data_IF_304084296423
#
_entry.id   IF_304084296423
#
_cell.length_a   1.000
_cell.length_b   1.000
_cell.length_c   1.000
_cell.angle_alpha   90.00
_cell.angle_beta   90.00
_cell.angle_gamma   90.00
#
_symmetry.space_group_name_H-M   'P 1'
#
loop_
_entity.id
_entity.type
_entity.pdbx_description
1 polymer ?
#
# COMPACT_ATOMS: atom_id res chain seq x y z
N UNK A 1 -7.54 44.04 65.62
CA UNK A 1 -6.56 43.96 64.15
C UNK A 1 -6.23 42.27 63.42
N UNK A 2 -7.48 41.90 62.58
CA UNK A 2 -6.89 41.06 62.56
C UNK A 2 -6.97 41.40 60.71
N UNK A 3 -6.24 41.08 59.78
CA UNK A 3 -7.00 41.47 58.35
C UNK A 3 -7.58 40.35 57.85
N UNK A 4 -8.58 40.27 56.98
CA UNK A 4 -9.44 39.53 55.88
C UNK A 4 -8.39 39.94 54.91
N UNK A 5 -8.13 38.83 54.46
CA UNK A 5 -7.30 38.56 52.88
C UNK A 5 -8.56 38.26 51.64
N UNK A 6 -9.13 39.16 51.04
CA UNK A 6 -9.73 38.73 49.93
C UNK A 6 -8.80 37.56 49.03
N UNK A 7 -9.17 36.81 48.91
CA UNK A 7 -8.62 36.01 48.10
C UNK A 7 -9.41 36.06 46.68
N UNK A 8 -8.91 36.34 45.16
CA UNK A 8 -9.61 36.74 44.09
C UNK A 8 -9.89 35.26 43.55
N UNK A 9 -11.01 35.06 43.23
CA UNK A 9 -11.31 34.04 42.42
C UNK A 9 -11.23 34.11 40.89
N UNK A 10 -9.87 33.55 40.57
CA UNK A 10 -8.95 33.10 39.03
C UNK A 10 -10.32 32.45 38.45
N UNK A 11 -11.47 32.89 37.90
CA UNK A 11 -12.33 32.39 36.69
C UNK A 11 -11.26 31.76 35.82
N UNK A 12 -10.40 30.26 35.76
CA UNK A 12 -9.81 29.64 34.62
C UNK A 12 -11.06 29.54 33.63
N UNK A 13 -11.33 30.62 32.63
CA UNK A 13 -11.53 29.93 31.35
C UNK A 13 -10.77 28.62 30.54
N UNK A 14 -11.02 27.36 30.94
CA UNK A 14 -11.09 26.78 29.88
C UNK A 14 -11.85 26.53 28.66
N UNK A 15 -10.63 27.35 27.43
CA UNK A 15 -11.14 27.73 26.31
C UNK A 15 -10.67 25.83 25.86
N UNK A 16 -12.02 25.36 25.70
CA UNK A 16 -12.11 24.00 25.70
C UNK A 16 -11.96 23.99 24.02
N UNK A 17 -11.17 23.59 23.35
CA UNK A 17 -10.97 23.48 21.42
C UNK A 17 -12.53 23.01 21.41
N UNK A 18 -13.25 23.76 21.03
CA UNK A 18 -14.75 23.29 19.88
C UNK A 18 -14.25 21.82 18.93
N UNK A 19 -14.29 20.83 19.21
CA UNK A 19 -14.50 19.82 18.52
C UNK A 19 -14.98 20.48 16.75
N UNK A 20 -14.51 20.42 16.29
CA UNK A 20 -14.69 21.02 14.48
C UNK A 20 -15.31 19.79 14.28
N UNK A 21 -17.15 20.17 14.19
CA UNK A 21 -17.75 19.34 13.70
C UNK A 21 -17.60 18.59 12.60
N UNK A 22 -16.89 17.50 12.35
CA UNK A 22 -16.12 17.12 11.46
C UNK A 22 -16.93 17.26 10.36
N UNK A 23 -15.96 18.35 9.27
CA UNK A 23 -16.52 18.99 8.19
C UNK A 23 -16.82 17.65 6.89
N UNK A 24 -18.12 17.99 6.05
CA UNK A 24 -18.73 17.37 5.77
C UNK A 24 -17.77 17.28 3.98
N UNK A 25 -17.41 16.09 3.87
CA UNK A 25 -16.55 15.76 2.82
C UNK A 25 -17.12 15.98 1.26
N UNK A 26 -16.41 16.53 0.75
CA UNK A 26 -16.78 17.44 -1.00
C UNK A 26 -17.90 16.33 -1.39
N UNK A 27 -18.75 16.10 -2.24
CA UNK A 27 -19.08 15.08 -3.57
C UNK A 27 -18.34 14.98 -4.63
N UNK A 28 -17.57 13.96 -4.69
CA UNK A 28 -17.09 13.60 -6.02
C UNK A 28 -17.48 12.92 -7.52
N UNK A 29 -17.10 13.12 -8.74
CA UNK A 29 -17.19 12.60 -9.59
C UNK A 29 -16.01 11.81 -10.17
N UNK A 30 -16.35 11.11 -11.33
CA UNK A 30 -15.15 9.98 -11.72
C UNK A 30 -15.41 10.05 -13.28
N UNK A 31 -14.21 10.40 -13.71
CA UNK A 31 -13.73 10.44 -15.75
C UNK A 31 -13.17 9.90 -15.77
N UNK A 32 -13.58 9.08 -16.67
CA UNK A 32 -12.75 7.91 -17.49
C UNK A 32 -11.59 8.59 -17.63
N UNK A 33 -10.34 8.46 -17.53
CA UNK A 33 -9.16 8.79 -18.26
C UNK A 33 -8.58 8.03 -19.53
N UNK A 34 -8.41 6.68 -18.70
CA UNK A 34 -7.84 5.80 -19.87
C UNK A 34 -8.12 4.38 -19.48
N UNK A 35 -7.98 2.95 -20.89
CA UNK A 35 -8.61 2.07 -21.09
C UNK A 35 -8.01 0.99 -21.68
N UNK A 36 -7.88 -0.38 -21.65
CA UNK A 36 -7.59 -1.11 -22.61
C UNK A 36 -6.52 -1.89 -22.09
N UNK A 37 -6.13 -1.29 -20.73
CA UNK A 37 -5.00 -1.88 -20.04
C UNK A 37 -5.40 -3.74 -19.47
N UNK A 38 -5.09 -4.22 -19.09
CA UNK A 38 -4.83 -5.67 -18.62
C UNK A 38 -5.49 -6.03 -17.22
N UNK A 39 -4.45 -4.81 -16.16
CA UNK A 39 -4.19 -5.16 -14.58
C UNK A 39 -3.28 -4.03 -14.63
N UNK A 40 -3.82 -2.68 -14.50
CA UNK A 40 -2.95 -1.85 -13.89
C UNK A 40 -3.15 -1.62 -12.78
N UNK A 41 -1.59 -1.70 -11.99
CA UNK A 41 -1.85 -1.51 -9.99
C UNK A 41 -1.77 -0.12 -10.17
N UNK A 42 -0.65 0.40 -10.49
CA UNK A 42 0.10 1.87 -10.36
C UNK A 42 0.33 2.63 -11.38
N UNK A 43 0.05 4.13 -11.03
CA UNK A 43 0.25 5.03 -12.09
C UNK A 43 1.10 6.23 -11.00
N UNK A 44 2.24 6.64 -11.60
CA UNK A 44 3.10 7.81 -11.33
C UNK A 44 3.37 8.42 -12.33
N UNK A 45 3.69 9.94 -11.88
CA UNK A 45 3.80 10.76 -12.62
C UNK A 45 5.39 10.37 -13.30
N UNK A 46 5.80 11.26 -14.73
CA UNK A 46 6.75 10.70 -15.18
C UNK A 46 7.77 11.62 -15.89
N UNK A 47 6.84 12.41 -17.01
CA UNK A 47 7.49 13.38 -17.84
C UNK A 47 6.33 13.97 -18.04
N UNK A 48 6.22 14.93 -19.26
CA UNK A 48 4.57 15.32 -19.67
C UNK A 48 4.31 15.38 -21.36
N UNK A 49 3.15 15.66 -21.79
CA UNK A 49 3.01 14.95 -22.90
C UNK A 49 2.53 13.56 -23.05
N UNK A 50 2.82 13.24 -23.68
CA UNK A 50 2.54 11.20 -24.55
C UNK A 50 3.29 10.84 -23.49
N UNK A 51 3.81 10.84 -22.28
CA UNK A 51 4.81 10.67 -21.57
C UNK A 51 4.40 10.96 -20.13
N UNK A 52 3.81 11.48 -19.80
CA UNK A 52 3.53 11.83 -18.30
C UNK A 52 3.41 11.36 -17.32
N UNK A 53 2.89 9.76 -17.30
CA UNK A 53 2.89 8.97 -16.36
C UNK A 53 3.33 7.17 -16.94
N UNK A 54 4.27 6.44 -16.06
CA UNK A 54 3.92 5.43 -16.07
C UNK A 54 2.99 4.41 -15.63
N UNK A 55 2.47 3.37 -16.06
CA UNK A 55 1.68 2.88 -15.75
C UNK A 55 1.95 1.47 -15.43
N UNK A 56 2.18 0.89 -14.21
CA UNK A 56 2.56 -0.72 -14.12
C UNK A 56 1.15 -1.76 -14.59
N UNK A 57 1.20 -2.31 -15.46
CA UNK A 57 0.25 -3.26 -15.68
C UNK A 57 1.16 -4.87 -15.29
N UNK A 58 0.07 -5.23 -14.74
CA UNK A 58 0.56 -6.31 -13.70
C UNK A 58 1.08 -7.46 -14.45
N UNK A 59 0.43 -7.58 -15.97
CA UNK A 59 1.17 -8.77 -17.10
C UNK A 59 2.84 -8.35 -17.41
N UNK A 60 3.20 -7.56 -17.10
CA UNK A 60 4.64 -7.93 -17.13
C UNK A 60 5.11 -6.73 -17.73
N UNK A 61 4.61 -5.60 -18.19
CA UNK A 61 4.46 -4.17 -19.07
C UNK A 61 3.98 -2.92 -18.07
N UNK A 62 5.61 -2.09 -18.52
CA UNK A 62 5.09 -0.71 -17.57
C UNK A 62 4.79 0.22 -18.59
N UNK A 63 3.68 0.44 -19.17
CA UNK A 63 3.52 1.66 -20.39
C UNK A 63 3.54 3.27 -20.15
N UNK A 64 4.14 3.88 -21.16
CA UNK A 64 3.93 5.11 -20.98
C UNK A 64 2.08 5.35 -21.43
N UNK A 65 1.95 6.76 -20.49
CA UNK A 65 0.19 6.87 -21.00
C UNK A 65 0.55 8.47 -20.73
N UNK A 66 -0.16 9.08 -21.76
CA UNK A 66 -0.58 10.84 -22.00
C UNK A 66 -1.02 11.35 -21.24
N UNK A 67 -1.10 12.69 -21.15
CA UNK A 67 -1.64 13.55 -20.15
C UNK A 67 -2.67 13.90 -20.21
N UNK A 68 -3.36 13.23 -21.33
CA UNK A 68 -4.88 13.58 -22.35
C UNK A 68 -5.48 12.19 -21.39
N UNK A 69 -4.49 11.03 -20.95
CA UNK A 69 -4.84 9.75 -20.84
C UNK A 69 -5.24 8.69 -22.46
N UNK A 70 -6.44 8.19 -22.61
CA UNK A 70 -6.39 7.21 -23.50
C UNK A 70 -5.97 6.09 -23.32
N UNK A 71 -5.37 5.47 -24.48
CA UNK A 71 -4.65 4.11 -24.35
C UNK A 71 -3.80 3.94 -24.10
N UNK A 72 -3.09 2.04 -23.72
CA UNK A 72 -1.39 2.59 -23.23
C UNK A 72 -0.77 3.06 -24.29
N UNK A 73 0.69 3.23 -23.92
CA UNK A 73 1.89 4.37 -25.10
C UNK A 73 2.70 3.02 -25.14
N UNK A 74 3.68 2.96 -25.92
CA UNK A 74 5.08 2.35 -25.34
C UNK A 74 5.13 2.21 -24.36
N UNK A 75 5.79 0.92 -24.17
CA UNK A 75 5.91 0.18 -23.11
C UNK A 75 7.50 1.31 -23.07
N UNK A 76 7.75 1.74 -21.52
CA UNK A 76 8.53 2.22 -21.20
C UNK A 76 9.30 0.71 -20.49
N UNK A 77 8.93 0.14 -19.98
CA UNK A 77 10.02 -1.58 -19.38
C UNK A 77 9.09 -2.28 -20.11
N UNK A 78 9.29 -3.54 -20.39
CA UNK A 78 8.80 -4.92 -21.13
C UNK A 78 9.61 -6.41 -20.38
N UNK A 79 9.00 -6.32 -19.07
CA UNK A 79 9.38 -7.97 -17.92
C UNK A 79 8.38 -8.89 -18.39
N UNK A 80 7.92 -9.15 -19.82
CA UNK A 80 7.22 -10.27 -20.00
C UNK A 80 7.75 -11.51 -20.16
N UNK A 81 9.10 -11.21 -20.51
CA UNK A 81 10.51 -12.58 -20.64
C UNK A 81 11.13 -12.99 -19.03
N UNK A 82 10.83 -12.33 -17.86
CA UNK A 82 11.86 -11.94 -16.59
C UNK A 82 11.24 -12.27 -15.63
N UNK A 83 9.52 -12.36 -15.87
CA UNK A 83 8.12 -12.68 -14.99
C UNK A 83 7.85 -14.09 -14.96
N UNK A 84 7.35 -14.70 -13.93
CA UNK A 84 6.98 -15.94 -14.14
C UNK A 84 5.26 -16.29 -14.97
N UNK A 85 4.65 -17.37 -15.49
CA UNK A 85 3.71 -17.49 -16.22
C UNK A 85 2.42 -16.72 -14.98
N UNK A 86 1.93 -15.92 -14.88
CA UNK A 86 0.59 -15.67 -14.71
C UNK A 86 -0.62 -16.48 -14.73
N UNK A 87 -1.41 -16.98 -13.69
CA UNK A 87 -3.12 -17.23 -13.74
C UNK A 87 -3.87 -16.20 -14.56
N UNK A 88 -4.93 -17.19 -14.74
CA UNK A 88 -5.91 -15.92 -15.79
C UNK A 88 -6.88 -15.35 -14.58
N UNK A 89 -7.23 -15.73 -13.35
CA UNK A 89 -7.67 -15.53 -12.38
C UNK A 89 -7.08 -14.66 -11.26
N UNK A 90 -7.53 -15.15 -9.82
CA UNK A 90 -6.36 -14.33 -9.07
C UNK A 90 -5.00 -14.70 -8.93
N UNK A 91 -4.14 -14.05 -8.72
CA UNK A 91 -2.61 -13.89 -8.59
C UNK A 91 -2.17 -12.32 -8.59
N UNK A 92 -1.42 -12.05 -7.73
CA UNK A 92 -1.02 -10.97 -7.15
C UNK A 92 0.66 -11.03 -7.17
N UNK A 93 1.47 -12.05 -8.30
CA UNK A 93 2.54 -12.02 -8.80
C UNK A 93 2.15 -11.24 -10.31
N UNK A 94 4.05 -10.65 -10.82
CA UNK A 94 3.72 -9.86 -11.98
C UNK A 94 4.95 -8.68 -11.70
N UNK A 95 4.41 -7.41 -12.64
CA UNK A 95 5.46 -6.52 -12.10
C UNK A 95 4.27 -5.73 -11.06
N UNK A 96 4.95 -5.25 -10.28
CA UNK A 96 4.30 -5.00 -9.14
C UNK A 96 4.27 -3.31 -8.77
N UNK A 97 5.85 -3.16 -8.41
CA UNK A 97 6.01 -1.89 -8.41
C UNK A 97 6.86 -0.90 -8.86
N UNK A 98 6.78 -0.03 -8.91
CA UNK A 98 7.60 1.28 -9.53
C UNK A 98 8.22 1.88 -8.99
N UNK A 99 9.06 2.74 -8.84
CA UNK A 99 9.67 3.87 -8.03
C UNK A 99 10.32 4.79 -8.81
N UNK A 100 10.41 5.97 -9.36
CA UNK A 100 11.76 6.77 -9.58
C UNK A 100 12.58 7.29 -8.87
N UNK A 101 14.11 7.54 -9.44
CA UNK A 101 15.10 8.03 -8.11
C UNK A 101 14.69 9.63 -7.90
N UNK A 102 14.87 10.19 -6.40
CA UNK A 102 14.48 11.02 -6.19
C UNK A 102 15.15 12.20 -6.93
N UNK A 103 16.02 12.34 -7.71
CA UNK A 103 17.58 12.91 -8.43
C UNK A 103 17.32 12.13 -9.87
N UNK A 104 16.43 11.89 -10.39
CA UNK A 104 15.67 11.25 -11.74
C UNK A 104 16.27 11.76 -12.18
N UNK A 105 16.05 13.21 -12.67
CA UNK A 105 16.68 14.17 -13.87
C UNK A 105 18.17 13.83 -14.10
N UNK A 106 19.09 13.58 -12.83
CA UNK A 106 20.42 13.78 -13.07
C UNK A 106 20.62 12.26 -12.94
N UNK A 107 20.13 11.17 -12.25
CA UNK A 107 20.07 9.83 -12.08
C UNK A 107 19.82 8.78 -13.28
N UNK A 108 18.62 9.21 -13.86
CA UNK A 108 18.04 8.38 -14.89
C UNK A 108 17.73 7.10 -14.14
N UNK A 109 17.84 7.05 -13.04
CA UNK A 109 17.43 5.44 -12.47
C UNK A 109 15.43 5.54 -12.16
N UNK A 110 15.44 4.14 -12.62
CA UNK A 110 14.08 3.91 -12.15
C UNK A 110 14.56 1.91 -11.16
N UNK A 111 13.29 2.10 -10.48
CA UNK A 111 13.95 0.86 -9.73
C UNK A 111 12.06 0.19 -9.62
N UNK A 112 12.19 -1.02 -9.93
CA UNK A 112 10.87 -2.23 -10.63
C UNK A 112 11.04 -3.02 -9.56
N UNK A 113 9.69 -3.03 -8.92
CA UNK A 113 10.17 -5.14 -8.22
C UNK A 113 9.12 -5.92 -9.13
N UNK A 114 9.50 -6.93 -9.34
CA UNK A 114 8.58 -8.13 -9.74
C UNK A 114 9.13 -9.61 -9.67
N UNK A 115 7.88 -10.53 -9.43
CA UNK A 115 7.98 -11.86 -9.66
C UNK A 115 8.70 -12.35 -10.42
N UNK A 116 9.87 -12.93 -10.26
CA UNK A 116 10.86 -13.44 -10.78
C UNK A 116 10.44 -15.47 -10.87
N UNK A 117 10.55 -15.95 -12.05
CA UNK A 117 10.37 -17.33 -11.88
C UNK A 117 11.59 -17.42 -10.57
N UNK A 118 11.51 -18.84 -9.96
CA UNK A 118 12.07 -19.18 -8.52
C UNK A 118 13.86 -19.28 -9.02
N UNK A 119 14.68 -18.91 -8.32
CA UNK A 119 15.94 -18.17 -8.89
C UNK A 119 16.51 -19.98 -8.61
N UNK A 120 17.91 -20.59 -9.80
CA UNK A 120 18.03 -21.86 -9.49
C UNK A 120 19.02 -22.41 -8.15
N UNK A 121 19.35 -21.62 -7.29
CA UNK A 121 19.53 -21.60 -5.48
C UNK A 121 18.54 -21.29 -5.03
N UNK A 122 17.37 -21.10 -5.05
CA UNK A 122 16.13 -20.48 -4.78
C UNK A 122 15.86 -21.49 -3.33
N UNK A 123 14.85 -21.16 -2.64
CA UNK A 123 14.78 -22.35 -1.33
C UNK A 123 13.34 -23.14 -2.25
N UNK A 124 13.68 -24.78 -1.88
CA UNK A 124 13.17 -25.45 -2.46
C UNK A 124 11.52 -25.62 -2.20
N UNK A 125 10.75 -25.57 -3.93
CA UNK A 125 9.50 -25.53 -3.36
C UNK A 125 8.16 -24.20 -3.23
N UNK A 126 9.29 -23.56 -3.16
CA UNK A 126 8.44 -21.60 -3.20
C UNK A 126 8.24 -21.69 -4.25
N UNK A 127 7.52 -20.65 -4.48
CA UNK A 127 6.48 -21.03 -5.63
C UNK A 127 7.68 -19.54 -7.02
N UNK A 128 8.26 -18.59 -6.36
CA UNK A 128 8.94 -17.88 -7.21
C UNK A 128 10.10 -17.05 -6.49
N UNK A 129 10.71 -15.94 -7.25
CA UNK A 129 12.29 -15.29 -6.71
C UNK A 129 11.42 -13.67 -6.78
N UNK A 130 10.90 -12.75 -6.13
CA UNK A 130 11.15 -11.34 -6.11
C UNK A 130 12.30 -10.92 -6.51
N UNK A 131 12.16 -9.86 -7.19
CA UNK A 131 13.38 -9.26 -7.45
C UNK A 131 13.21 -7.47 -7.81
N UNK A 132 13.75 -6.71 -6.97
CA UNK A 132 14.15 -5.06 -6.69
C UNK A 132 15.03 -5.39 -7.52
N UNK A 133 15.06 -4.58 -8.87
CA UNK A 133 16.12 -4.17 -9.66
C UNK A 133 15.71 -2.51 -9.92
N UNK A 134 17.42 -2.08 -10.27
CA UNK A 134 17.69 -0.51 -10.59
C UNK A 134 18.01 -1.16 -12.37
N UNK A 135 17.10 -0.47 -13.40
CA UNK A 135 17.48 0.24 -14.53
C UNK A 135 17.70 1.65 -15.15
N UNK A 136 18.43 1.75 -15.74
CA UNK A 136 19.06 2.97 -16.16
C UNK A 136 18.22 3.24 -17.33
N UNK A 137 17.42 4.47 -17.69
CA UNK A 137 16.54 5.40 -18.74
C UNK A 137 17.77 5.66 -19.77
N UNK A 138 16.75 5.46 -20.83
CA UNK A 138 18.01 5.80 -22.21
C UNK A 138 17.38 7.77 -22.64
N UNK A 139 18.30 7.94 -23.51
CA UNK A 139 17.72 9.69 -23.87
C UNK A 139 16.57 9.33 -25.11
N UNK A 140 15.58 8.26 -24.87
CA UNK A 140 14.73 8.11 -25.98
C UNK A 140 13.35 7.89 -24.52
N UNK A 141 13.24 8.46 -23.50
CA UNK A 141 12.68 8.09 -22.27
C UNK A 141 12.11 6.43 -21.78
N UNK A 142 12.85 5.59 -22.72
CA UNK A 142 12.71 4.58 -22.43
C UNK A 142 13.58 3.40 -21.42
N UNK A 143 13.06 2.54 -20.16
CA UNK A 143 14.13 1.87 -20.07
C UNK A 143 15.41 0.75 -20.65
N UNK A 144 16.52 1.10 -20.20
CA UNK A 144 17.31 -0.06 -21.05
C UNK A 144 17.23 -1.33 -20.16
N UNK A 145 16.67 -2.31 -20.48
CA UNK A 145 16.80 -3.83 -19.98
C UNK A 145 17.94 -4.62 -19.60
N UNK A 146 18.95 -4.36 -20.28
CA UNK A 146 19.97 -4.25 -20.79
C UNK A 146 20.92 -3.87 -19.57
N UNK A 147 20.64 -2.70 -18.91
CA UNK A 147 20.79 -1.86 -17.45
C UNK A 147 20.75 -2.42 -16.34
N UNK A 148 20.24 -3.47 -16.42
CA UNK A 148 19.61 -4.53 -15.11
C UNK A 148 20.32 -4.75 -13.99
N UNK A 149 20.42 -3.84 -12.82
CA UNK A 149 21.42 -4.40 -11.85
C UNK A 149 20.17 -4.81 -10.95
N UNK A 150 20.33 -5.86 -10.33
CA UNK A 150 19.62 -6.58 -8.61
C UNK A 150 19.92 -6.04 -7.51
N UNK A 151 19.06 -5.27 -7.04
CA UNK A 151 19.50 -4.79 -5.74
C UNK A 151 19.49 -5.81 -4.30
N UNK A 152 18.21 -6.67 -4.92
CA UNK A 152 17.19 -7.25 -3.61
C UNK A 152 16.91 -8.70 -4.07
N UNK A 153 17.03 -9.50 -3.69
CA UNK A 153 15.83 -10.66 -3.99
C UNK A 153 15.64 -11.51 -2.86
N UNK A 154 14.23 -12.09 -2.34
CA UNK A 154 13.19 -12.81 -1.63
C UNK A 154 13.08 -14.01 -2.37
N UNK A 155 12.74 -15.00 -1.91
CA UNK A 155 12.13 -15.92 -2.03
C UNK A 155 11.02 -16.34 -1.60
N UNK A 156 9.65 -16.55 -2.80
CA UNK A 156 8.20 -16.02 -1.91
C UNK A 156 7.80 -17.53 -2.10
N UNK A 157 6.85 -17.65 -1.06
CA UNK A 157 6.47 -19.36 -0.76
C UNK A 157 5.63 -19.71 -1.69
N UNK A 158 4.81 -18.54 -1.59
CA UNK A 158 3.50 -18.53 -2.32
C UNK A 158 3.15 -17.41 -3.15
N UNK A 159 2.27 -17.69 -4.25
CA UNK A 159 2.07 -16.35 -5.15
C UNK A 159 1.16 -15.44 -5.22
N UNK A 160 0.36 -15.27 -3.16
CA UNK A 160 0.42 -14.37 -2.77
C UNK A 160 0.51 -13.91 -1.87
N UNK A 161 0.37 -12.41 -1.17
CA UNK A 161 1.07 -11.56 -0.40
C UNK A 161 2.36 -11.14 -0.73
N UNK A 162 2.62 -11.02 -1.95
CA UNK A 162 3.89 -10.52 -2.88
C UNK A 162 4.12 -9.22 -2.26
N UNK A 163 3.27 -8.59 -1.88
CA UNK A 163 3.75 -6.98 -2.06
C UNK A 163 3.73 -6.37 -2.81
N UNK A 164 5.40 -5.28 -2.63
CA UNK A 164 5.92 -5.22 -4.15
C UNK A 164 5.79 -3.77 -4.27
N UNK A 165 4.80 -2.89 -3.16
CA UNK A 165 4.80 -1.07 -3.79
C UNK A 165 6.34 -0.71 -3.08
N UNK A 166 6.49 0.39 -3.85
CA UNK A 166 8.10 0.77 -4.26
C UNK A 166 7.94 2.16 -3.86
N UNK A 167 8.39 2.79 -2.79
CA UNK A 167 8.87 4.52 -3.01
C UNK A 167 9.81 4.60 -2.49
N UNK A 168 9.86 6.38 -2.24
CA UNK A 168 11.16 6.46 -1.76
C UNK A 168 10.61 7.68 -0.46
N UNK A 169 10.84 7.49 0.35
CA UNK A 169 11.08 8.66 1.24
C UNK A 169 11.50 9.85 1.13
N UNK A 170 10.94 10.90 2.19
CA UNK A 170 11.42 12.08 1.78
C UNK A 170 13.13 12.30 2.71
N UNK A 171 13.23 11.34 3.38
CA UNK A 171 14.53 11.18 3.61
C UNK A 171 15.66 10.66 2.88
N UNK A 172 15.01 10.01 1.60
CA UNK A 172 15.99 9.69 0.49
C UNK A 172 16.25 8.50 0.10
N UNK A 173 15.67 7.40 1.40
CA UNK A 173 16.06 5.67 1.14
C UNK A 173 14.42 5.35 0.79
N UNK A 174 15.02 4.12 -0.15
CA UNK A 174 13.95 3.53 -0.58
C UNK A 174 13.41 2.07 0.15
N UNK A 175 11.95 2.13 0.42
CA UNK A 175 11.01 1.20 0.92
C UNK A 175 10.64 0.43 0.44
N UNK A 176 10.41 -1.06 0.38
CA UNK A 176 9.90 -1.71 0.07
C UNK A 176 8.78 -2.67 1.07
N UNK A 177 7.44 -2.74 0.42
CA UNK A 177 6.74 -3.61 1.45
C UNK A 177 6.98 -4.82 1.32
N UNK A 178 6.60 -5.98 1.68
CA UNK A 178 6.36 -7.55 1.42
C UNK A 178 5.60 -7.94 2.47
N UNK A 179 4.54 -8.78 2.12
CA UNK A 179 3.71 -9.44 2.56
C UNK A 179 4.32 -10.64 3.36
N UNK A 180 3.75 -11.40 4.52
CA UNK A 180 4.11 -12.66 5.08
C UNK A 180 4.50 -13.57 4.32
N UNK A 181 4.24 -14.03 3.21
CA UNK A 181 4.47 -15.19 1.65
C UNK A 181 3.18 -15.77 1.67
N UNK A 182 2.28 -15.39 1.95
CA UNK A 182 0.97 -15.84 1.59
C UNK A 182 0.07 -16.77 2.47
N UNK A 183 -0.61 -17.73 1.96
CA UNK A 183 -1.39 -18.78 2.70
C UNK A 183 -2.50 -17.82 3.57
N UNK A 184 -2.96 -18.55 4.52
CA UNK A 184 -4.17 -18.00 5.95
C UNK A 184 -2.96 -18.13 6.50
N UNK A 185 -3.69 -17.10 7.38
CA UNK A 185 -3.18 -16.83 9.13
C UNK A 185 -1.83 -16.82 9.56
N UNK A 186 -0.79 -16.74 8.55
CA UNK A 186 0.50 -16.46 8.30
C UNK A 186 1.20 -17.86 9.21
N UNK A 187 0.53 -18.81 9.06
CA UNK A 187 0.78 -20.43 8.99
C UNK A 187 1.11 -21.28 8.15
N UNK A 188 2.55 -22.37 8.47
CA UNK A 188 2.93 -23.10 7.53
C UNK A 188 1.66 -24.11 7.05
N UNK A 189 1.54 -24.48 5.57
CA UNK A 189 0.14 -24.69 5.33
C UNK A 189 0.35 -26.83 5.47
N UNK A 190 1.54 -26.91 5.62
CA UNK A 190 2.21 -28.09 5.98
C UNK A 190 3.02 -28.60 7.47
N UNK A 191 2.24 -27.42 8.20
CA UNK A 191 2.88 -28.05 9.45
C UNK A 191 4.44 -27.72 10.08
N UNK A 192 5.18 -27.28 8.97
CA UNK A 192 6.50 -27.41 9.12
C UNK A 192 7.24 -26.19 8.66
N UNK A 193 8.64 -25.46 8.89
CA UNK A 193 8.62 -24.38 8.51
C UNK A 193 8.99 -24.48 6.74
N UNK A 194 9.59 -25.24 6.73
CA UNK A 194 9.95 -26.27 4.82
C UNK A 194 8.41 -25.46 3.97
N UNK A 195 7.17 -24.98 4.80
CA UNK A 195 6.25 -24.63 3.63
C UNK A 195 6.43 -22.59 3.60
N UNK A 196 7.31 -22.01 4.27
CA UNK A 196 7.49 -21.02 4.03
C UNK A 196 7.66 -20.18 5.25
N UNK A 197 6.90 -20.48 6.03
CA UNK A 197 6.30 -19.89 7.29
C UNK A 197 6.70 -20.27 8.49
N UNK A 198 7.75 -18.95 9.09
CA UNK A 198 8.47 -19.75 10.76
C UNK A 198 7.34 -19.82 11.70
N UNK A 199 7.24 -20.30 12.95
CA UNK A 199 6.33 -20.57 14.58
C UNK A 199 6.28 -19.35 14.46
N UNK A 200 5.33 -18.94 14.49
CA UNK A 200 4.60 -17.58 14.75
C UNK A 200 4.08 -16.70 13.92
N UNK A 201 4.52 -17.32 12.95
CA UNK A 201 5.01 -16.30 12.07
C UNK A 201 5.74 -15.40 10.60
N UNK A 202 6.05 -15.66 9.86
CA UNK A 202 6.68 -14.57 9.16
C UNK A 202 6.40 -13.13 9.26
N UNK A 203 5.78 -12.54 9.32
CA UNK A 203 5.16 -11.14 10.23
C UNK A 203 6.43 -10.97 11.69
N UNK A 204 6.55 -11.99 12.43
CA UNK A 204 7.26 -11.47 13.46
C UNK A 204 8.54 -12.38 13.54
N UNK A 205 8.70 -13.13 12.30
CA UNK A 205 10.40 -13.96 12.28
C UNK A 205 11.56 -12.68 11.83
N UNK A 206 12.44 -12.23 12.55
CA UNK A 206 13.46 -11.33 12.19
C UNK A 206 14.34 -11.82 11.07
N UNK A 207 14.26 -12.96 11.28
CA UNK A 207 15.62 -13.83 10.25
C UNK A 207 14.59 -13.82 9.06
N UNK A 208 13.64 -13.45 8.84
CA UNK A 208 12.71 -13.54 7.27
C UNK A 208 12.59 -12.20 6.87
N UNK A 209 12.58 -12.10 5.66
CA UNK A 209 12.18 -11.23 5.07
C UNK A 209 10.86 -10.52 4.78
N UNK A 210 10.18 -11.88 5.02
CA UNK A 210 8.63 -11.45 4.49
C UNK A 210 7.91 -10.87 5.75
N UNK A 211 6.82 -10.17 5.36
CA UNK A 211 5.99 -9.84 6.30
C UNK A 211 6.63 -8.37 6.94
N UNK A 212 6.85 -7.36 6.17
CA UNK A 212 8.28 -6.48 6.55
C UNK A 212 7.83 -5.31 5.64
N UNK A 213 8.18 -4.03 6.28
CA UNK A 213 8.64 -2.75 5.13
C UNK A 213 10.59 -3.11 5.73
N UNK A 214 10.90 -3.49 4.24
CA UNK A 214 12.57 -2.49 3.79
C UNK A 214 12.68 -1.47 3.93
N UNK A 215 14.11 -1.34 4.50
CA UNK A 215 14.23 0.26 3.94
C UNK A 215 15.75 0.15 3.42
N UNK A 216 16.39 0.75 2.43
CA UNK A 216 17.58 0.92 1.71
C UNK A 216 18.20 1.83 1.78
N UNK A 217 19.29 2.32 1.41
CA UNK A 217 20.27 3.41 1.18
C UNK A 217 20.51 2.84 -0.20
N UNK A 218 20.45 3.42 -1.34
CA UNK A 218 20.60 2.91 -2.72
C UNK A 218 22.06 3.92 -3.34
N UNK A 219 22.30 5.07 -2.68
CA UNK A 219 23.39 6.23 -3.30
C UNK A 219 24.71 5.89 -2.19
N UNK A 220 24.39 5.32 -1.06
CA UNK A 220 25.81 5.42 -0.21
C UNK A 220 26.58 4.19 -0.64
N UNK A 221 26.38 3.08 -1.43
CA UNK A 221 27.06 2.02 -1.28
C UNK A 221 26.16 0.78 -2.60
N UNK A 222 27.00 0.40 -3.37
CA UNK A 222 26.71 -0.18 -4.40
C UNK A 222 26.68 -2.23 -3.62
N UNK A 223 25.73 -3.04 -4.13
CA UNK A 223 24.10 -2.65 -4.42
C UNK A 223 23.49 -1.61 -3.39
N UNK A 224 23.85 -1.83 -2.20
CA UNK A 224 22.99 -0.75 -1.54
C UNK A 224 23.33 -0.77 0.13
N UNK A 225 23.17 0.19 1.05
CA UNK A 225 23.94 0.49 2.58
C UNK A 225 22.79 0.02 3.51
N UNK A 226 22.77 -0.05 4.48
CA UNK A 226 21.46 0.18 5.59
C UNK A 226 21.86 1.64 5.91
N UNK A 227 20.51 2.23 6.44
CA UNK A 227 20.79 3.41 6.49
C UNK A 227 20.63 3.14 8.43
N UNK A 228 21.24 4.44 9.00
CA UNK A 228 20.84 4.36 10.42
C UNK A 228 20.37 4.51 11.13
N UNK A 229 19.21 4.60 10.90
CA UNK A 229 17.49 4.40 11.48
C UNK A 229 16.95 2.87 11.35
N UNK A 230 17.66 2.03 10.70
CA UNK A 230 17.37 0.94 10.97
C UNK A 230 17.47 0.19 11.96
N UNK A 231 16.54 -0.69 12.76
CA UNK A 231 16.11 -1.28 13.86
C UNK A 231 17.24 -2.60 14.19
N UNK A 232 18.27 -2.69 13.25
CA UNK A 232 18.71 -3.81 13.47
C UNK A 232 19.97 -3.66 12.57
N UNK A 233 20.19 -3.06 12.12
CA UNK A 233 22.11 -2.72 11.63
C UNK A 233 23.04 -3.08 12.58
N UNK A 234 23.72 -3.82 12.08
CA UNK A 234 24.73 -4.37 13.24
C UNK A 234 24.41 -5.02 14.18
N UNK A 235 23.00 -5.72 14.15
CA UNK A 235 22.44 -6.35 15.38
C UNK A 235 22.51 -7.92 14.39
N UNK A 236 22.48 -9.07 15.58
CA UNK A 236 21.97 -10.28 15.33
C UNK A 236 21.03 -10.72 15.20
N UNK A 237 20.19 -9.56 15.81
CA UNK A 237 18.50 -9.61 16.33
C UNK A 237 17.34 -10.09 14.88
N UNK A 238 18.13 -9.43 13.93
CA UNK A 238 17.08 -9.36 12.64
C UNK A 238 18.07 -8.83 11.93
N UNK A 239 17.12 -9.51 10.64
CA UNK A 239 17.63 -8.59 8.92
C UNK A 239 18.45 -6.60 9.22
N UNK A 240 19.09 -6.51 8.58
CA UNK A 240 19.18 -5.06 8.87
C UNK A 240 18.55 -4.01 8.47
N UNK A 241 18.48 -4.74 6.99
CA UNK A 241 17.38 -4.06 5.84
C UNK A 241 16.17 -3.80 6.53
N UNK A 242 15.64 -4.83 7.78
CA UNK A 242 14.24 -4.79 8.11
C UNK A 242 13.66 -3.32 8.84
N UNK A 243 13.05 -2.33 8.10
CA UNK A 243 12.51 -0.92 9.11
C UNK A 243 11.48 -1.05 9.90
N UNK A 244 10.63 -1.81 9.31
CA UNK A 244 9.02 -2.02 10.24
C UNK A 244 8.69 -4.03 9.81
N UNK A 245 7.98 -4.52 10.87
CA UNK A 245 7.71 -6.05 10.99
C UNK A 245 6.43 -5.86 11.70
N UNK A 246 5.68 -7.37 11.23
CA UNK A 246 4.22 -7.21 12.06
C UNK A 246 3.64 -7.08 11.03
N UNK A 247 3.47 -6.91 9.45
CA UNK A 247 2.35 -6.72 8.84
C UNK A 247 2.50 -8.10 7.48
N UNK A 248 0.96 -7.75 7.36
CA UNK A 248 0.63 -9.21 6.57
C UNK A 248 0.43 -9.18 5.14
N UNK A 249 0.12 -8.03 4.47
CA UNK A 249 -0.09 -7.80 2.77
C UNK A 249 -0.21 -6.55 2.84
N UNK A 250 0.91 -5.80 2.66
CA UNK A 250 0.73 -4.41 2.26
C UNK A 250 0.88 -4.14 1.14
N UNK A 251 -0.34 -3.82 0.58
CA UNK A 251 -0.86 -3.76 -0.88
C UNK A 251 -0.31 -2.37 -1.32
N UNK A 252 -0.71 -1.43 -0.86
CA UNK A 252 -0.69 -0.01 -1.09
C UNK A 252 -0.04 0.72 -0.25
N UNK A 253 1.08 1.44 -0.99
CA UNK A 253 1.91 1.66 0.24
C UNK A 253 2.16 3.62 -0.49
N UNK A 254 2.46 4.45 -0.03
CA UNK A 254 2.15 5.70 -0.63
C UNK A 254 2.98 6.91 0.06
N UNK A 255 3.44 7.94 -0.30
CA UNK A 255 4.11 9.21 0.79
C UNK A 255 3.31 10.17 0.25
N UNK A 256 2.69 11.01 1.86
CA UNK A 256 2.00 12.23 1.52
C UNK A 256 3.67 12.71 1.26
N UNK A 257 3.82 14.14 0.13
CA UNK A 257 4.62 14.31 -0.30
C UNK A 257 5.18 15.78 0.53
N UNK A 258 4.14 15.96 1.20
CA UNK A 258 3.66 17.36 2.13
C UNK A 258 4.30 17.00 3.52
N UNK A 259 3.76 16.30 4.25
CA UNK A 259 4.43 15.67 5.70
C UNK A 259 5.40 14.84 5.59
N UNK A 260 5.48 14.31 4.79
CA UNK A 260 6.92 12.92 4.30
C UNK A 260 6.22 11.80 5.46
N UNK A 261 5.27 11.50 5.71
CA UNK A 261 4.43 10.44 6.21
C UNK A 261 4.07 9.34 5.09
N UNK A 262 4.55 8.45 5.51
CA UNK A 262 4.85 7.23 4.69
C UNK A 262 3.43 5.93 4.91
N UNK A 263 2.49 5.64 4.32
CA UNK A 263 1.00 5.30 4.63
C UNK A 263 1.17 4.00 3.92
N UNK A 264 1.09 2.93 4.77
CA UNK A 264 0.85 1.68 4.57
C UNK A 264 -0.87 1.20 4.54
N UNK A 265 -1.09 0.44 3.58
CA UNK A 265 -2.46 -0.16 4.05
C UNK A 265 -2.46 -1.70 3.74
N UNK A 266 -2.70 -2.09 4.92
CA UNK A 266 -2.26 -3.48 5.25
C UNK A 266 -3.22 -4.20 5.07
N UNK A 267 -3.76 -5.27 4.05
CA UNK A 267 -4.65 -6.11 4.09
C UNK A 267 -5.32 -7.18 5.31
N UNK A 268 -6.07 -7.30 5.60
CA UNK A 268 -6.12 -8.23 7.23
C UNK A 268 -6.38 -9.45 6.45
N UNK A 269 -6.59 -10.91 7.42
CA UNK A 269 -7.16 -12.09 7.37
C UNK A 269 -8.37 -12.15 7.29
N UNK A 270 -9.38 -12.29 8.34
CA UNK A 270 -10.86 -12.47 8.37
C UNK A 270 -11.76 -11.02 9.20
N UNK A 271 -10.62 -10.33 9.76
CA UNK A 271 -11.46 -9.73 10.84
C UNK A 271 -11.97 -7.82 10.32
N UNK A 272 -10.44 -7.11 10.10
CA UNK A 272 -10.15 -6.03 9.70
C UNK A 272 -8.97 -5.85 8.91
N UNK A 273 -9.68 -4.71 8.04
CA UNK A 273 -8.06 -3.94 7.27
C UNK A 273 -8.01 -2.67 8.12
N UNK A 274 -6.70 -2.39 7.95
CA UNK A 274 -5.63 -1.59 8.49
C UNK A 274 -5.34 -0.38 7.42
N UNK A 275 -5.21 0.82 7.88
CA UNK A 275 -4.06 1.79 7.20
C UNK A 275 -3.16 2.65 8.31
N UNK A 276 -1.66 1.99 8.20
CA UNK A 276 -0.85 2.02 8.65
C UNK A 276 -0.13 3.29 8.36
N UNK A 277 0.65 4.21 9.21
CA UNK A 277 1.74 5.37 9.30
C UNK A 277 2.75 4.70 9.31
N UNK A 278 3.57 4.86 8.83
CA UNK A 278 4.82 3.85 8.38
C UNK A 278 6.00 4.31 9.75
N UNK A 279 6.77 3.51 10.71
CA UNK A 279 7.52 3.99 11.59
C UNK A 279 8.26 2.79 12.25
N UNK A 280 9.48 2.84 12.28
CA UNK A 280 10.34 1.81 12.68
C UNK A 280 9.86 1.22 14.06
N UNK A 281 9.21 -0.26 14.04
CA UNK A 281 9.01 -1.09 15.00
C UNK A 281 7.80 -2.35 14.21
N UNK A 282 7.23 -3.10 15.44
CA UNK A 282 6.62 -3.87 15.25
C UNK A 282 4.81 -3.81 14.75
N UNK A 283 4.16 -3.86 14.47
CA UNK A 283 2.95 -3.31 13.43
C UNK A 283 1.83 -4.78 14.15
N UNK A 284 2.25 -5.58 14.50
CA UNK A 284 2.02 -7.07 15.33
C UNK A 284 1.13 -7.93 14.69
N UNK A 285 1.10 -8.61 13.30
CA UNK A 285 0.73 -9.52 12.63
C UNK A 285 1.96 -10.86 12.71
N UNK A 286 1.43 -11.98 13.02
CA UNK A 286 0.16 -12.51 13.26
C UNK A 286 -0.38 -12.07 14.67
N UNK A 287 0.44 -11.68 15.81
CA UNK A 287 -0.11 -11.86 17.14
C UNK A 287 -1.30 -11.16 17.22
N UNK A 288 -1.38 -9.62 16.16
CA UNK A 288 -3.02 -9.20 16.41
C UNK A 288 -3.53 -8.73 14.93
N UNK A 289 -4.44 -8.22 14.73
CA UNK A 289 -4.87 -7.88 13.56
C UNK A 289 -6.04 -6.63 13.75
N UNK A 290 -5.50 -5.50 13.17
CA UNK A 290 -6.17 -4.13 13.54
C UNK A 290 -5.93 -4.31 15.06
N UNK A 291 -7.29 -4.01 16.06
CA UNK A 291 -6.63 -3.71 17.20
C UNK A 291 -6.84 -5.17 18.54
N UNK A 292 -7.20 -6.07 17.64
CA UNK A 292 -7.56 -7.17 18.69
C UNK A 292 -6.27 -8.35 18.19
N UNK A 293 -6.36 -9.06 19.35
CA UNK A 293 -5.58 -10.30 19.44
C UNK A 293 -5.95 -11.56 18.55
N UNK A 294 -4.83 -11.84 17.96
CA UNK A 294 -5.21 -12.78 16.44
C UNK A 294 -4.59 -14.27 17.08
N UNK A 295 -5.88 -14.99 17.04
CA UNK A 295 -5.68 -16.85 17.44
C UNK A 295 -5.31 -17.60 15.71
N UNK A 296 -3.84 -17.60 15.51
CA UNK A 296 -3.51 -18.36 14.16
C UNK A 296 -4.77 -19.66 13.65
N UNK A 297 -4.91 -20.35 15.28
CA UNK A 297 -5.77 -21.20 15.03
C UNK A 297 -7.47 -20.98 15.13
N UNK A 298 -7.47 -19.49 15.72
CA UNK A 298 -9.39 -19.31 15.65
C UNK A 298 -8.74 -17.80 14.83
N UNK A 299 -8.76 -17.85 13.37
CA UNK A 299 -8.41 -16.51 12.89
C UNK A 299 -9.52 -15.60 12.54
N UNK A 300 -11.26 -16.17 13.12
CA UNK A 300 -12.13 -15.52 13.02
C UNK A 300 -12.64 -15.50 14.63
N UNK A 301 -11.54 -15.61 15.69
CA UNK A 301 -12.07 -15.13 17.66
C UNK A 301 -10.96 -14.27 17.81
N UNK A 302 -11.48 -13.33 19.06
CA UNK A 302 -12.65 -13.25 19.16
C UNK A 302 -13.35 -11.89 17.38
N UNK A 303 -14.97 -12.52 17.65
CA UNK A 303 -15.46 -11.58 16.44
C UNK A 303 -16.36 -10.66 17.57
N UNK A 304 -14.83 -9.46 18.04
CA UNK A 304 -15.46 -8.95 18.71
C UNK A 304 -15.10 -6.97 17.88
N UNK A 305 -16.13 -6.13 17.62
CA UNK A 305 -15.82 -4.54 17.46
C UNK A 305 -15.02 -3.98 18.94
N UNK A 306 -15.02 -4.41 19.68
CA UNK A 306 -14.46 -4.08 21.04
C UNK A 306 -12.12 -4.19 20.49
N UNK A 307 -12.35 -2.69 20.08
CA UNK A 307 -10.88 -2.31 20.17
C UNK A 307 -10.23 -1.85 21.17
N UNK A 308 -9.05 -3.11 21.20
CA UNK A 308 -8.33 -3.02 22.51
C UNK A 308 -7.24 -1.79 21.89
N UNK A 309 -6.31 -1.26 22.89
CA UNK A 309 -5.24 -0.96 22.66
C UNK A 309 -4.56 -1.57 22.40
N UNK A 310 -3.72 -1.08 21.34
CA UNK A 310 -2.34 -2.04 20.69
C UNK A 310 -1.08 -2.49 22.03
N UNK A 311 -0.57 -3.50 22.63
CA UNK A 311 0.34 -3.68 24.06
C UNK A 311 1.53 -2.65 23.86
N UNK A 312 2.04 -2.66 24.87
CA UNK A 312 3.48 -1.97 24.57
C UNK A 312 4.61 -2.73 23.80
N UNK A 313 4.90 -2.22 23.06
CA UNK A 313 6.17 -3.04 21.86
C UNK A 313 5.35 -3.16 20.64
N UNK A 314 3.80 -2.53 20.08
CA UNK A 314 3.30 -2.58 19.21
C UNK A 314 3.02 -1.28 18.76
N UNK A 315 3.14 -1.09 17.50
CA UNK A 315 2.93 0.16 16.93
C UNK A 315 1.33 -0.08 16.16
N UNK A 316 0.77 0.80 16.37
CA UNK A 316 -0.98 0.83 16.39
C UNK A 316 -1.23 1.28 14.99
N UNK A 317 -2.36 0.99 14.48
CA UNK A 317 -2.61 1.59 13.12
C UNK A 317 -3.77 3.03 13.18
N UNK A 318 -3.48 3.60 12.51
CA UNK A 318 -3.83 4.67 12.57
C UNK A 318 -5.69 4.67 12.08
N UNK A 319 -5.84 3.39 11.75
CA UNK A 319 -7.30 3.69 11.12
C UNK A 319 -7.53 2.26 10.90
N UNK A 320 -8.82 1.45 11.69
CA UNK A 320 -8.36 0.10 11.09
C UNK A 320 -10.54 0.17 10.78
N UNK A 321 -10.94 -0.81 10.14
CA UNK A 321 -12.45 -1.29 9.99
C UNK A 321 -12.62 -2.16 9.57
N UNK A 322 -13.62 -3.06 9.99
CA UNK A 322 -14.49 -4.73 10.19
C UNK A 322 -14.35 -4.46 8.25
N UNK A 323 -14.41 -6.02 8.34
CA UNK A 323 -14.39 -6.59 7.26
C UNK A 323 -15.76 -7.05 6.41
N UNK A 324 -16.63 -7.25 5.54
CA UNK A 324 -18.21 -7.07 5.32
C UNK A 324 -18.39 -8.44 5.76
N UNK A 325 -17.77 -9.63 5.81
CA UNK A 325 -18.48 -10.81 6.61
C UNK A 325 -17.58 -11.31 7.56
N UNK A 326 -16.63 -9.91 8.04
CA UNK A 326 -15.56 -11.02 8.90
C UNK A 326 -16.04 -10.71 10.58
N UNK A 327 -17.83 -10.04 10.55
CA UNK A 327 -18.00 -9.93 12.12
C UNK A 327 -19.79 -10.51 12.53
N UNK A 328 -20.16 -11.13 10.87
CA UNK A 328 -21.98 -12.10 11.37
C UNK A 328 -22.70 -10.79 11.39
N UNK A 329 -22.80 -9.62 11.54
CA UNK A 329 -23.90 -9.11 11.56
C UNK A 329 -23.91 -7.27 11.66
N UNK A 330 -22.39 -7.14 11.66
CA UNK A 330 -21.90 -5.72 11.44
C UNK A 330 -22.15 -5.32 9.87
N UNK A 331 -21.90 -4.27 9.48
CA UNK A 331 -22.01 -3.82 8.32
C UNK A 331 -20.37 -3.61 8.13
N UNK A 332 -19.51 -4.14 7.54
CA UNK A 332 -18.12 -3.85 7.53
C UNK A 332 -18.03 -3.28 5.72
N UNK A 333 -16.93 -3.08 5.75
CA UNK A 333 -16.80 -1.89 4.40
C UNK A 333 -16.07 -2.48 3.22
N UNK A 334 -15.37 -3.65 3.31
CA UNK A 334 -14.54 -4.27 2.76
C UNK A 334 -14.16 -6.04 3.18
N UNK A 335 -13.04 -6.18 2.12
CA UNK A 335 -12.81 -7.41 1.80
C UNK A 335 -11.23 -7.42 1.76
N UNK A 336 -10.32 -6.33 1.46
CA UNK A 336 -8.84 -6.21 0.97
C UNK A 336 -8.80 -4.85 0.72
N UNK A 337 -8.13 -4.00 1.67
CA UNK A 337 -8.00 -2.98 0.87
C UNK A 337 -6.45 -2.54 0.12
N UNK A 338 -7.36 -1.45 -0.71
CA UNK A 338 -6.14 -1.70 -1.60
C UNK A 338 -5.16 -0.23 -1.86
N UNK A 339 -5.49 0.23 -0.66
CA UNK A 339 -4.82 1.71 -0.49
C UNK A 339 -5.58 2.77 -1.14
N UNK A 340 -4.51 3.80 -1.39
CA UNK A 340 -4.42 4.86 -1.92
C UNK A 340 -4.11 5.81 -1.80
N UNK A 341 -3.85 7.38 -1.72
CA UNK A 341 -3.05 8.69 -1.88
C UNK A 341 -3.91 9.71 -1.00
N UNK A 342 -2.65 10.26 -0.76
CA UNK A 342 -3.61 11.40 0.15
C UNK A 342 -3.38 13.05 -1.30
N UNK A 343 -4.79 13.69 -0.89
CA UNK A 343 -5.31 14.46 -1.93
C UNK A 343 -4.22 15.43 -1.58
N UNK A 344 -4.10 16.12 -2.56
CA UNK A 344 -2.90 17.19 -2.86
C UNK A 344 -3.21 18.31 -3.48
N UNK A 345 -3.99 18.07 -4.33
CA UNK A 345 -4.72 18.29 -5.77
C UNK A 345 -5.21 19.91 -5.41
N UNK A 346 -5.52 20.66 -6.36
CA UNK A 346 -5.84 22.02 -6.38
C UNK A 346 -7.82 21.69 -6.80
N UNK A 347 -8.07 21.35 -7.61
CA UNK A 347 -9.81 20.79 -8.16
C UNK A 347 -11.05 20.24 -7.26
N UNK A 348 -10.06 19.42 -6.12
CA UNK A 348 -10.90 19.66 -4.95
C UNK A 348 -10.77 20.12 -3.56
N UNK A 349 -10.57 21.36 -3.56
CA UNK A 349 -9.97 22.19 -1.84
C UNK A 349 -10.21 21.35 -1.08
N UNK A 350 -11.61 21.14 -0.82
CA UNK A 350 -11.95 20.26 0.76
C UNK A 350 -11.42 18.65 1.13
N UNK A 351 -10.71 18.63 -0.68
CA UNK A 351 -10.38 16.96 0.05
C UNK A 351 -8.41 17.47 0.02
N UNK A 352 -7.97 18.45 0.67
CA UNK A 352 -6.51 18.62 0.76
C UNK A 352 -6.13 17.97 2.20
N UNK A 353 -5.07 17.07 2.07
CA UNK A 353 -4.78 16.37 3.04
C UNK A 353 -5.42 15.39 3.55
N UNK A 354 -6.61 15.27 2.97
CA UNK A 354 -7.35 13.95 3.14
C UNK A 354 -6.47 12.55 2.20
N UNK A 355 -6.90 11.42 2.55
CA UNK A 355 -6.20 10.43 2.43
C UNK A 355 -7.52 8.91 1.68
N UNK A 356 -7.45 9.41 0.37
CA UNK A 356 -8.13 8.84 -0.22
C UNK A 356 -7.90 7.14 -0.44
N UNK A 357 -8.78 6.71 -0.29
CA UNK A 357 -8.60 5.00 -0.37
C UNK A 357 -9.81 3.62 -0.87
N UNK A 358 -9.48 2.99 -0.95
CA UNK A 358 -10.55 1.96 -1.49
C UNK A 358 -10.22 0.39 -1.07
N UNK A 359 -11.16 -0.26 -0.80
CA UNK A 359 -11.30 -1.99 -0.83
C UNK A 359 -11.19 -2.32 -2.53
N UNK A 360 -10.54 -3.54 -2.66
CA UNK A 360 -10.95 -4.60 -3.94
C UNK A 360 -12.17 -4.35 -4.10
N UNK A 361 -12.97 -4.60 -3.25
CA UNK A 361 -14.50 -5.20 -3.14
C UNK A 361 -15.01 -4.94 -1.88
N UNK A 362 -16.30 -4.64 -1.81
CA UNK A 362 -17.46 -4.56 -0.57
C UNK A 362 -17.61 -5.97 0.19
N UNK A 363 -17.38 -7.03 -0.84
CA UNK A 363 -17.44 -8.13 -0.69
C UNK A 363 -17.05 -8.92 -1.28
N UNK A 364 -16.69 -10.40 -1.21
CA UNK A 364 -16.35 -11.46 -1.94
C UNK A 364 -17.35 -11.49 -3.24
N UNK A 365 -18.88 -11.30 -3.37
CA UNK A 365 -19.58 -11.00 -3.74
C UNK A 365 -20.20 -10.36 -4.79
N UNK A 366 -19.51 -8.79 -4.40
CA UNK A 366 -19.46 -7.97 -4.60
C UNK A 366 -19.88 -7.36 -6.05
N UNK A 367 -20.51 -6.42 -6.53
CA UNK A 367 -21.08 -5.25 -7.19
C UNK A 367 -20.98 -4.16 -6.72
N UNK A 368 -20.33 -3.67 -5.49
CA UNK A 368 -20.65 -2.31 -5.05
C UNK A 368 -18.89 -2.47 -4.56
N UNK A 369 -18.76 -0.86 -4.60
CA UNK A 369 -17.65 -0.52 -4.85
C UNK A 369 -17.46 0.82 -3.89
N UNK A 370 -16.64 1.43 -2.63
CA UNK A 370 -16.64 2.33 -2.04
C UNK A 370 -15.11 3.15 -2.23
N UNK A 371 -15.44 4.71 -2.06
CA UNK A 371 -14.15 5.34 -1.80
C UNK A 371 -14.18 6.17 -0.51
N UNK A 372 -12.90 6.02 0.28
CA UNK A 372 -13.47 6.68 1.53
C UNK A 372 -12.61 7.59 1.59
N UNK A 373 -12.43 8.33 2.75
CA UNK A 373 -11.62 9.31 3.20
C UNK A 373 -11.11 9.39 4.12
N UNK A 374 -10.07 8.85 4.79
CA UNK A 374 -9.05 9.06 6.26
C UNK A 374 -8.57 10.41 6.60
N UNK A 375 -9.42 10.66 7.50
CA UNK A 375 -9.19 12.16 8.25
C UNK A 375 -8.88 12.13 9.25
N UNK A 376 -7.33 12.79 9.27
CA UNK A 376 -6.16 12.77 10.13
C UNK A 376 -6.53 13.69 11.45
N UNK A 377 -7.70 13.06 12.76
CA UNK A 377 -7.89 13.83 13.65
C UNK A 377 -6.30 13.67 14.60
N UNK A 378 -5.48 12.75 14.78
CA UNK A 378 -4.01 12.56 15.52
C UNK A 378 -3.31 12.28 14.77
N UNK A 379 -2.47 12.01 15.30
CA UNK A 379 -1.20 11.51 14.71
C UNK A 379 -1.03 10.42 14.64
N UNK A 380 -2.25 9.52 15.68
CA UNK A 380 -1.93 7.80 15.78
C UNK A 380 -3.20 7.47 15.70
N UNK A 381 -4.52 8.62 15.37
CA UNK A 381 -5.90 8.41 15.13
C UNK A 381 -6.75 8.92 14.08
N UNK A 382 -7.18 8.26 13.11
CA UNK A 382 -7.99 9.04 11.73
C UNK A 382 -8.81 8.57 11.77
N UNK A 383 -9.98 9.44 11.26
CA UNK A 383 -11.49 8.81 10.96
C UNK A 383 -11.27 8.56 9.55
N UNK A 384 -12.34 7.53 9.11
CA UNK A 384 -13.17 7.06 8.25
C UNK A 384 -14.40 7.82 7.63
N UNK A 385 -14.30 8.26 6.55
CA UNK A 385 -15.59 9.46 6.01
C UNK A 385 -15.91 8.16 4.74
N UNK A 386 -17.03 7.79 4.37
CA UNK A 386 -17.62 7.93 2.65
C UNK A 386 -17.30 8.86 2.16
N UNK A 387 -16.74 8.89 0.79
CA UNK A 387 -17.04 10.03 0.16
C UNK A 387 -18.00 9.99 -0.81
N UNK A 388 -19.04 11.16 -0.57
CA UNK A 388 -20.23 11.44 -1.29
C UNK A 388 -20.21 11.42 -2.54
N UNK A 389 -21.51 11.70 -3.47
CA UNK A 389 -21.26 11.43 -4.73
C UNK A 389 -21.25 10.96 -6.14
N UNK A 390 -21.44 9.24 -5.33
CA UNK A 390 -21.53 7.92 -6.09
C UNK A 390 -23.04 7.92 -7.15
N UNK A 391 -22.64 8.42 -8.20
CA UNK A 391 -24.38 8.47 -8.87
C UNK A 391 -24.50 7.26 -9.83
N UNK A 392 -24.51 5.96 -9.51
CA UNK A 392 -24.51 4.76 -10.02
C UNK A 392 -25.31 4.05 -8.71
N UNK A 393 -26.30 2.86 -9.56
CA UNK A 393 -26.26 1.19 -8.34
C UNK A 393 -25.53 0.47 -7.88
N UNK A 394 -24.18 0.77 -8.25
CA UNK A 394 -23.10 -0.06 -7.50
C UNK A 394 -22.57 0.56 -6.79
N UNK A 395 -22.49 2.02 -6.44
CA UNK A 395 -21.37 2.87 -5.47
C UNK A 395 -20.70 4.07 -6.98
N UNK A 396 -20.06 4.60 -6.25
CA UNK A 396 -19.27 5.79 -7.41
C UNK A 396 -18.32 4.81 -8.38
N UNK A 397 -18.15 3.83 -8.11
CA UNK A 397 -16.78 2.62 -9.24
C UNK A 397 -17.58 1.31 -9.14
N UNK A 398 -18.00 0.83 -9.91
CA UNK A 398 -18.89 -0.08 -10.57
C UNK A 398 -18.00 -1.32 -11.02
N UNK A 399 -16.50 -1.10 -11.12
CA UNK A 399 -15.25 -1.95 -10.87
C UNK A 399 -14.18 -2.21 -9.67
N UNK A 400 -13.60 -3.47 -9.34
CA UNK A 400 -12.82 -3.80 -8.37
C UNK A 400 -11.43 -2.81 -8.44
N UNK A 401 -11.73 -2.22 -7.47
CA UNK A 401 -10.33 -1.25 -7.31
C UNK A 401 -8.85 -1.84 -7.12
N UNK A 402 -8.54 -2.02 -8.12
CA UNK A 402 -6.80 -2.54 -7.79
C UNK A 402 -5.70 -1.95 -7.89
N UNK A 403 -5.68 -0.76 -7.93
CA UNK A 403 -4.85 0.42 -7.64
C UNK A 403 -5.20 1.72 -7.56
N UNK A 404 -4.01 2.92 -7.06
CA UNK A 404 -4.32 3.97 -7.61
C UNK A 404 -2.95 4.82 -7.88
N UNK A 405 -3.58 6.12 -8.27
CA UNK A 405 -2.49 6.70 -9.04
C UNK A 405 -2.28 8.34 -8.94
N UNK A 406 -1.34 8.79 -8.72
CA UNK A 406 -1.39 10.66 -8.53
C UNK A 406 -0.89 11.30 -10.14
N UNK A 407 -1.17 12.65 -9.95
CA UNK A 407 -0.22 13.65 -11.27
C UNK A 407 0.35 14.68 -9.96
N UNK A 408 1.68 15.01 -11.16
CA UNK A 408 2.28 16.25 -10.86
C UNK A 408 1.42 17.10 -10.02
N UNK A 409 0.12 17.40 -9.83
CA UNK A 409 -0.20 18.50 -9.50
C UNK A 409 -0.96 17.87 -8.76
N UNK A 410 -1.00 16.58 -7.95
CA UNK A 410 -1.41 16.27 -6.85
C UNK A 410 -2.95 15.86 -6.79
N UNK A 411 -3.54 15.57 -8.24
CA UNK A 411 -5.05 15.02 -8.66
C UNK A 411 -5.00 13.55 -8.63
N UNK A 412 -5.80 12.78 -7.53
CA UNK A 412 -5.71 11.80 -7.74
C UNK A 412 -7.22 10.89 -8.79
N UNK A 413 -5.76 9.40 -9.23
CA UNK A 413 -6.68 8.39 -10.37
C UNK A 413 -7.39 7.00 -9.32
N UNK A 414 -8.31 6.74 -9.56
CA UNK A 414 -8.33 5.20 -9.31
C UNK A 414 -8.05 4.43 -10.10
N UNK A 415 -7.76 2.74 -10.10
CA UNK A 415 -7.41 2.17 -11.11
C UNK A 415 -8.21 0.75 -10.60
N UNK A 416 -8.98 0.35 -12.04
CA UNK A 416 -9.63 -0.78 -11.75
C UNK A 416 -9.99 -1.66 -12.92
N UNK A 417 -10.79 -2.92 -12.50
CA UNK A 417 -10.86 -3.72 -13.00
C UNK A 417 -12.18 -4.51 -13.31
N UNK A 418 -12.82 -5.16 -14.36
CA UNK A 418 -13.89 -5.91 -14.40
C UNK A 418 -13.17 -7.33 -14.03
N UNK A 419 -12.17 -8.05 -14.38
CA UNK A 419 -11.78 -9.30 -14.35
C UNK A 419 -10.90 -9.95 -12.74
N UNK A 420 -11.26 -10.88 -12.52
CA UNK A 420 -10.21 -10.56 -11.09
C UNK A 420 -9.31 -11.05 -11.11
N UNK A 421 -8.45 -10.97 -12.05
CA UNK A 421 -6.72 -11.41 -12.44
C UNK A 421 -6.51 -10.84 -13.62
N UNK A 422 -5.02 -11.16 -13.60
CA UNK A 422 -4.11 -10.28 -14.90
C UNK A 422 -4.40 -11.01 -16.42
N UNK A 423 -6.01 -10.99 -16.79
CA UNK A 423 -6.23 -11.35 -18.29
C UNK A 423 -7.37 -10.23 -19.08
N UNK A 424 -7.12 -10.86 -20.19
CA UNK A 424 -8.00 -9.66 -21.10
C UNK A 424 -7.67 -8.07 -21.13
N UNK A 425 -8.67 -7.34 -21.46
CA UNK A 425 -8.40 -5.70 -21.78
C UNK A 425 -9.24 -4.75 -20.65
N UNK A 426 -9.46 -5.45 -19.47
CA UNK A 426 -10.48 -4.76 -18.82
C UNK A 426 -10.06 -3.94 -17.77
N UNK A 427 -8.74 -3.11 -17.82
CA UNK A 427 -7.95 -2.32 -16.77
C UNK A 427 -8.20 -0.89 -17.52
N UNK A 428 -9.15 -0.31 -16.14
CA UNK A 428 -9.07 1.35 -16.62
C UNK A 428 -9.13 2.32 -15.72
N UNK A 429 -8.47 3.72 -16.05
CA UNK A 429 -8.19 4.37 -15.20
C UNK A 429 -9.15 5.59 -15.28
N UNK A 430 -9.44 5.94 -13.89
CA UNK A 430 -10.17 7.34 -13.57
C UNK A 430 -9.67 8.45 -12.93
N UNK A 431 -9.86 9.48 -13.09
CA UNK A 431 -9.88 10.95 -12.58
C UNK A 431 -10.85 10.89 -11.76
N UNK A 432 -10.37 11.38 -10.13
CA UNK A 432 -11.06 11.48 -9.43
C UNK A 432 -11.64 13.27 -9.75
N UNK A 433 -12.47 14.38 -10.12
CA UNK A 433 -13.01 15.29 -10.22
C UNK A 433 -13.96 15.59 -9.26
N UNK A 434 -14.57 17.13 -8.92
CA UNK A 434 -15.35 17.31 -8.18
C UNK A 434 -16.64 17.03 -8.52
N UNK A 435 -17.58 16.74 -7.69
CA UNK A 435 -18.97 16.73 -7.47
C UNK A 435 -19.60 17.92 -8.10
N UNK A 436 -20.82 17.77 -8.92
CA UNK A 436 -21.89 18.63 -10.34
C UNK A 436 -23.04 18.88 -8.94
#
# INVERSE_FOLDING_TARGET
MKPLILLPTLALSLVLPTLKAAEKLPDVNYEKFASGFVSPLSMIPYEEGERAFLVVDQTGVIHFLDEKGGKPGKAFLDLRKSIVNLKKGFDERGSLGVALHPQFKSTRKVYVYYSAPLASDGTENFDHTAHLSEFKVKADGTADTRSERIIFTVDQPQWNHDGGNLVFGKDGFLYLGLGDGGAANDLDPKGSPEGGHEKGGNGQALNRYLGKVLRFDIDSKAPYAIPDGNPFKGSKDGREEIYAWGIRNPWGITVDHESGDIIVADVGQNRFEEINVLSAGNFGWPRYEGYAAFDQLKPSEPCTLEVSAAPEGFVAPVLVYPHHEGLGKAAGYGVSVTGGHVYRGKAIPGLNGVYLFADWAQSWAGKKYGLYGGIRDSKTTWTMKVIPGAKTPAGPISRMVIGFGYDQGGEVYVLTNTGKGPSGKNGEIWKIVPGK
#
